data_IF_416247745539
#
_entry.id   IF_416247745539
#
_cell.length_a   1.000
_cell.length_b   1.000
_cell.length_c   1.000
_cell.angle_alpha   90.00
_cell.angle_beta   90.00
_cell.angle_gamma   90.00
#
_symmetry.space_group_name_H-M   'P 1'
#
loop_
_entity.id
_entity.type
_entity.pdbx_description
1 polymer ?
#
# COMPACT_ATOMS: atom_id res chain seq x y z
N UNK A 1 -0.82 16.66 -4.01
CA UNK A 1 -1.73 17.05 -5.25
C UNK A 1 -3.07 16.89 -5.89
N UNK A 2 -3.52 17.58 -6.98
CA UNK A 2 -4.98 17.04 -6.91
C UNK A 2 -5.10 16.54 -8.41
N UNK A 3 -4.14 15.31 -8.86
CA UNK A 3 -3.89 15.28 -9.89
C UNK A 3 -3.11 13.43 -9.68
N UNK A 4 -3.38 12.73 -10.06
CA UNK A 4 -3.53 11.17 -9.39
C UNK A 4 -1.76 10.75 -10.14
N UNK A 5 -0.62 10.26 -9.38
CA UNK A 5 0.12 9.28 -9.64
C UNK A 5 -0.45 8.30 -11.15
N UNK A 6 0.28 8.58 -12.55
CA UNK A 6 -0.26 7.83 -13.34
C UNK A 6 0.76 6.31 -13.58
N UNK A 7 2.16 6.11 -12.28
CA UNK A 7 2.82 5.03 -12.64
C UNK A 7 1.94 3.69 -12.27
N UNK A 8 2.39 2.37 -13.02
CA UNK A 8 1.69 1.72 -13.04
C UNK A 8 -0.03 1.35 -13.45
N UNK A 9 -0.31 2.29 -14.12
CA UNK A 9 -1.66 2.20 -14.09
C UNK A 9 -2.29 2.11 -15.53
N UNK A 10 -3.37 1.50 -15.92
CA UNK A 10 -3.89 1.02 -17.13
C UNK A 10 -4.36 2.13 -17.61
N UNK A 11 -5.42 3.19 -16.87
CA UNK A 11 -6.46 3.80 -16.94
C UNK A 11 -5.83 5.16 -15.96
N UNK A 12 -6.38 6.61 -17.14
CA UNK A 12 -6.36 7.69 -16.27
C UNK A 12 -7.07 7.85 -14.55
N UNK A 13 -6.49 8.41 -13.81
CA UNK A 13 -7.31 8.44 -12.43
C UNK A 13 -8.05 9.55 -12.45
N UNK A 14 -8.92 10.12 -11.93
CA UNK A 14 -9.97 11.06 -11.60
C UNK A 14 -8.92 11.96 -10.83
N UNK A 15 -9.05 13.67 -11.19
CA UNK A 15 -8.85 14.56 -10.28
C UNK A 15 -9.45 14.45 -8.60
N UNK A 16 -8.43 14.52 -7.74
CA UNK A 16 -9.39 15.15 -6.32
C UNK A 16 -9.39 16.45 -6.04
N UNK A 17 -10.62 16.69 -5.71
CA UNK A 17 -10.65 17.85 -4.72
C UNK A 17 -10.03 18.18 -3.85
N UNK A 18 -9.75 19.45 -3.43
CA UNK A 18 -8.82 20.01 -2.82
C UNK A 18 -9.02 19.46 -1.28
N UNK A 19 -10.69 19.64 -0.74
CA UNK A 19 -10.80 19.35 0.46
C UNK A 19 -9.94 17.36 0.59
N UNK A 20 -10.59 16.55 -0.23
CA UNK A 20 -10.00 15.18 -0.47
C UNK A 20 -8.79 15.31 -0.18
N UNK A 21 -7.95 15.83 -0.75
CA UNK A 21 -6.36 15.69 -0.80
C UNK A 21 -5.92 16.17 0.80
N UNK A 22 -6.95 17.36 1.28
CA UNK A 22 -6.62 17.82 3.12
C UNK A 22 -6.52 16.24 3.85
N UNK A 23 -7.85 16.09 3.31
CA UNK A 23 -7.94 14.59 4.16
C UNK A 23 -7.58 13.51 3.93
N UNK A 24 -6.91 12.89 2.72
CA UNK A 24 -6.35 12.42 2.28
C UNK A 24 -4.49 12.72 3.38
N UNK A 25 -4.30 13.71 3.24
CA UNK A 25 -3.16 14.08 3.68
C UNK A 25 -2.83 14.04 4.97
N UNK A 26 -3.76 14.30 6.01
CA UNK A 26 -3.73 13.89 7.61
C UNK A 26 -3.91 12.56 7.53
N UNK A 27 -4.60 11.70 7.14
CA UNK A 27 -4.70 10.21 7.25
C UNK A 27 -2.97 9.81 6.75
N UNK A 28 -2.54 10.24 6.09
CA UNK A 28 -1.16 9.79 5.08
C UNK A 28 0.24 10.35 6.45
N UNK A 29 -0.12 11.29 6.90
CA UNK A 29 0.58 11.85 7.78
C UNK A 29 0.53 11.19 9.24
N UNK A 30 -0.20 10.95 9.73
CA UNK A 30 -0.80 10.37 10.75
C UNK A 30 -0.12 8.66 10.70
N UNK A 31 -0.08 7.86 9.65
CA UNK A 31 0.42 7.00 9.36
C UNK A 31 2.07 7.00 8.71
N UNK A 32 2.18 7.71 8.41
CA UNK A 32 3.46 8.10 7.94
C UNK A 32 4.83 7.88 9.34
N UNK A 33 3.84 8.99 10.12
CA UNK A 33 4.35 9.11 11.50
C UNK A 33 4.85 8.02 12.34
N UNK A 34 3.77 6.76 12.13
CA UNK A 34 4.18 5.27 12.67
C UNK A 34 5.74 4.76 12.53
N UNK A 35 6.35 5.29 11.31
CA UNK A 35 7.31 4.48 10.91
C UNK A 35 8.36 5.08 10.95
N UNK A 36 8.59 6.87 10.75
CA UNK A 36 9.12 7.49 10.71
C UNK A 36 9.29 8.90 11.78
N UNK A 37 10.71 8.77 12.48
CA UNK A 37 10.32 10.00 13.53
C UNK A 37 10.24 11.01 13.17
N UNK A 38 9.51 11.83 14.05
CA UNK A 38 8.57 12.99 13.43
C UNK A 38 9.43 13.97 13.87
N UNK A 39 9.91 14.02 14.94
CA UNK A 39 11.45 15.08 15.68
C UNK A 39 11.91 15.21 14.56
N UNK A 40 12.41 14.28 13.73
CA UNK A 40 13.60 14.26 12.77
C UNK A 40 12.72 14.47 11.03
N UNK A 41 11.63 14.86 10.95
CA UNK A 41 10.99 14.77 9.89
C UNK A 41 10.23 16.34 9.19
N UNK A 42 11.02 16.55 8.50
CA UNK A 42 9.90 18.08 8.04
C UNK A 42 8.98 17.90 7.22
N UNK A 43 7.36 17.95 7.21
CA UNK A 43 7.00 18.32 6.32
C UNK A 43 6.72 19.50 5.27
N UNK A 44 6.86 19.21 4.35
CA UNK A 44 6.80 20.48 3.23
C UNK A 44 5.40 20.18 2.13
N UNK A 45 5.00 21.29 1.99
CA UNK A 45 3.65 21.21 1.44
C UNK A 45 3.63 22.16 -0.40
N UNK A 46 3.75 21.15 -1.35
CA UNK A 46 3.65 21.10 -2.74
C UNK A 46 2.90 22.71 -2.82
N UNK A 47 2.03 22.96 -2.37
CA UNK A 47 1.26 24.60 -2.16
C UNK A 47 2.29 25.51 -2.05
N UNK A 48 3.09 25.67 -1.23
CA UNK A 48 4.16 26.99 -0.81
C UNK A 48 5.22 27.18 -1.96
N UNK A 49 4.73 26.43 -3.50
CA UNK A 49 5.66 26.47 -4.58
C UNK A 49 4.62 27.22 -5.43
N UNK A 50 3.86 25.77 -6.06
CA UNK A 50 2.71 25.41 -6.91
C UNK A 50 1.83 26.30 -6.28
N UNK A 51 1.56 27.03 -5.57
CA UNK A 51 0.44 27.64 -5.08
C UNK A 51 0.49 29.40 -5.64
N UNK A 52 1.79 29.74 -6.51
CA UNK A 52 2.77 30.61 -6.91
C UNK A 52 2.79 30.59 -8.44
N UNK A 53 2.40 29.40 -8.96
CA UNK A 53 2.89 29.31 -10.40
C UNK A 53 1.97 30.08 -10.86
N UNK A 54 2.38 30.79 -11.99
CA UNK A 54 1.54 31.22 -13.26
C UNK A 54 1.27 30.51 -14.03
N UNK A 55 1.19 30.65 -15.44
CA UNK A 55 0.71 29.61 -16.60
C UNK A 55 2.67 29.87 -17.60
N UNK A 56 3.21 30.83 -17.34
CA UNK A 56 4.56 31.10 -17.80
C UNK A 56 5.44 30.11 -17.36
N UNK A 57 5.54 30.14 -15.85
CA UNK A 57 6.28 28.96 -14.80
C UNK A 57 6.10 27.76 -15.39
N UNK A 58 4.49 27.20 -15.73
CA UNK A 58 4.20 26.44 -16.10
C UNK A 58 4.94 25.52 -17.62
N UNK A 59 4.47 26.69 -18.45
CA UNK A 59 5.21 27.03 -20.02
C UNK A 59 6.92 26.59 -19.65
N UNK A 60 7.32 27.39 -18.89
CA UNK A 60 8.92 26.64 -18.30
C UNK A 60 9.28 25.67 -17.96
N UNK A 61 8.80 25.50 -17.40
CA UNK A 61 8.60 23.32 -16.61
C UNK A 61 8.93 22.89 -17.61
N UNK A 62 7.52 22.77 -18.20
CA UNK A 62 7.34 21.23 -19.24
C UNK A 62 8.47 22.03 -20.86
N UNK A 63 8.41 23.01 -21.12
CA UNK A 63 9.80 23.42 -22.32
C UNK A 63 10.25 22.16 -22.30
N UNK A 64 11.52 22.15 -20.73
CA UNK A 64 12.62 21.31 -20.50
C UNK A 64 12.48 20.23 -21.27
N UNK A 65 11.20 19.26 -21.09
CA UNK A 65 11.11 18.05 -21.34
C UNK A 65 10.50 17.83 -22.57
N UNK A 66 10.62 16.65 -23.39
CA UNK A 66 9.82 16.02 -24.66
C UNK A 66 8.62 15.04 -24.62
N UNK A 67 7.73 14.69 -24.94
CA UNK A 67 6.67 13.89 -25.05
C UNK A 67 7.43 12.84 -25.64
N UNK A 68 8.39 12.58 -25.94
CA UNK A 68 9.33 11.27 -27.24
C UNK A 68 9.89 10.65 -25.26
N UNK A 69 10.24 11.69 -24.27
CA UNK A 69 10.87 11.10 -23.07
C UNK A 69 10.32 10.56 -22.12
N UNK A 70 8.84 10.91 -22.33
CA UNK A 70 7.75 10.29 -21.27
C UNK A 70 6.99 8.95 -22.31
N UNK A 71 6.80 9.54 -23.03
CA UNK A 71 6.42 7.69 -24.23
C UNK A 71 7.66 7.00 -23.83
N UNK A 72 9.18 7.13 -23.79
CA UNK A 72 9.87 6.04 -23.43
C UNK A 72 9.29 5.30 -22.16
N UNK A 73 8.53 5.62 -20.93
CA UNK A 73 8.05 4.53 -20.01
C UNK A 73 7.11 3.85 -20.28
N UNK A 74 7.51 2.29 -20.12
CA UNK A 74 7.16 1.37 -19.98
C UNK A 74 5.41 1.57 -20.23
N UNK A 75 4.74 1.91 -19.52
CA UNK A 75 3.37 2.09 -19.07
C UNK A 75 2.48 3.18 -20.02
N UNK A 76 3.39 4.28 -20.22
CA UNK A 76 2.96 5.08 -21.59
C UNK A 76 3.01 4.56 -22.65
N UNK A 77 4.51 3.52 -23.42
CA UNK A 77 4.92 3.56 -24.27
C UNK A 77 3.57 2.27 -24.08
N UNK A 78 3.57 1.31 -23.92
CA UNK A 78 1.99 0.22 -23.66
C UNK A 78 0.88 0.96 -24.40
N UNK A 79 0.64 1.75 -23.34
CA UNK A 79 -1.29 3.05 -23.98
C UNK A 79 -0.78 3.29 -24.92
N UNK A 80 0.54 4.14 -25.82
CA UNK A 80 0.38 4.80 -26.74
C UNK A 80 0.30 3.71 -27.97
N UNK A 81 1.04 2.75 -28.07
CA UNK A 81 0.97 1.32 -29.04
C UNK A 81 -0.87 0.69 -29.01
N UNK A 82 -1.53 0.83 -27.66
CA UNK A 82 -2.92 0.07 -27.83
C UNK A 82 -3.83 0.67 -28.17
N UNK A 83 -3.44 2.62 -28.63
CA UNK A 83 -4.17 3.50 -28.72
C UNK A 83 -5.13 3.70 -26.99
N UNK A 84 -4.70 3.20 -26.41
CA UNK A 84 -5.87 3.73 -24.76
C UNK A 84 -5.25 5.37 -24.52
N UNK A 85 -6.52 6.00 -24.27
CA UNK A 85 -6.31 7.13 -23.22
C UNK A 85 -4.73 7.48 -22.44
N UNK A 86 -3.94 8.93 -23.09
CA UNK A 86 -3.06 9.63 -21.57
C UNK A 86 -3.94 10.77 -21.58
N UNK A 87 -4.22 11.25 -20.92
CA UNK A 87 -4.52 12.74 -20.47
C UNK A 87 -2.74 13.43 -20.36
N UNK A 88 -2.86 14.92 -21.13
CA UNK A 88 -1.91 15.71 -20.55
C UNK A 88 -1.89 15.79 -19.20
N UNK A 89 -2.60 15.80 -18.34
CA UNK A 89 -2.39 15.67 -16.81
C UNK A 89 -1.33 14.82 -16.26
N UNK A 90 -1.55 13.59 -16.82
CA UNK A 90 -0.59 12.43 -16.64
C UNK A 90 0.75 12.82 -17.04
N UNK A 91 1.14 13.53 -18.07
CA UNK A 91 2.48 14.01 -18.58
C UNK A 91 3.23 14.73 -17.82
N UNK A 92 2.26 15.87 -17.04
CA UNK A 92 2.48 16.48 -15.88
C UNK A 92 3.17 16.09 -14.90
N UNK A 93 2.42 14.95 -14.26
CA UNK A 93 2.64 14.27 -12.82
C UNK A 93 4.30 14.00 -12.53
N UNK A 94 5.39 13.44 -13.35
CA UNK A 94 6.77 13.87 -13.11
C UNK A 94 7.14 14.53 -13.02
N UNK A 95 6.75 16.06 -13.90
CA UNK A 95 7.17 17.05 -13.60
C UNK A 95 6.77 17.88 -12.70
N UNK A 96 5.64 17.79 -11.93
CA UNK A 96 5.38 18.79 -10.77
C UNK A 96 6.68 17.44 -9.38
N UNK A 97 6.98 16.63 -9.52
CA UNK A 97 7.30 15.75 -8.27
C UNK A 97 8.69 16.33 -9.09
N UNK A 98 9.20 16.09 -10.10
CA UNK A 98 10.66 16.84 -10.09
C UNK A 98 10.85 17.92 -9.75
N UNK A 99 9.73 19.13 -10.06
CA UNK A 99 9.75 20.50 -9.17
C UNK A 99 9.97 20.06 -7.81
N UNK A 100 9.61 19.23 -7.04
CA UNK A 100 9.66 19.11 -5.63
C UNK A 100 10.78 18.58 -4.78
N UNK A 101 11.61 17.93 -5.91
CA UNK A 101 12.91 17.51 -5.50
C UNK A 101 13.81 18.89 -5.80
N UNK A 102 13.63 19.63 -6.89
CA UNK A 102 14.41 20.70 -6.76
C UNK A 102 14.36 21.93 -5.85
N UNK A 103 12.72 21.76 -5.41
CA UNK A 103 12.68 23.16 -3.99
C UNK A 103 13.29 22.44 -3.00
N UNK A 104 12.96 21.08 -2.33
CA UNK A 104 13.52 20.35 -1.17
C UNK A 104 14.79 20.37 -1.82
N UNK A 105 15.49 20.42 -2.29
CA UNK A 105 17.30 20.43 -2.65
C UNK A 105 17.50 19.07 -2.41
N UNK A 106 16.82 17.67 -2.59
CA UNK A 106 16.98 16.61 -2.18
C UNK A 106 17.97 16.14 -2.52
N UNK A 107 19.30 15.54 -1.40
CA UNK A 107 20.07 14.90 -1.66
C UNK A 107 20.13 13.25 -2.07
N UNK A 108 19.33 12.57 -2.03
CA UNK A 108 18.43 11.20 -1.84
C UNK A 108 17.05 11.41 -1.77
N UNK A 109 16.44 10.53 -2.86
CA UNK A 109 14.84 10.43 -2.81
C UNK A 109 14.76 9.10 -3.00
N UNK A 110 13.46 8.63 -1.87
CA UNK A 110 13.74 7.33 -1.76
C UNK A 110 12.43 7.07 -2.63
N UNK A 111 11.88 5.20 -3.61
CA UNK A 111 10.82 5.46 -3.51
C UNK A 111 10.37 4.09 -4.20
N UNK A 112 9.05 3.26 -4.66
CA UNK A 112 9.32 1.70 -5.11
C UNK A 112 9.47 2.06 -6.91
N UNK A 113 10.26 1.00 -7.23
CA UNK A 113 10.36 0.65 -8.14
C UNK A 113 9.80 1.21 -9.43
N UNK A 114 8.32 1.37 -9.33
CA UNK A 114 7.49 1.94 -10.18
C UNK A 114 8.10 3.43 -10.23
N UNK A 115 8.33 4.28 -9.22
CA UNK A 115 8.42 5.82 -8.94
C UNK A 115 10.00 5.95 -9.89
N UNK A 116 10.91 4.47 -10.18
CA UNK A 116 12.14 4.87 -10.80
C UNK A 116 12.21 5.95 -12.02
N UNK A 117 11.16 6.09 -12.81
CA UNK A 117 11.13 7.44 -13.74
C UNK A 117 11.23 8.49 -13.25
N UNK A 118 9.77 8.97 -12.48
CA UNK A 118 9.46 10.15 -11.86
C UNK A 118 10.92 11.02 -11.07
N UNK A 119 11.43 9.88 -10.70
CA UNK A 119 12.62 9.87 -9.50
C UNK A 119 14.03 10.61 -10.67
N UNK A 120 14.07 9.89 -11.62
CA UNK A 120 14.94 10.52 -12.53
C UNK A 120 14.97 11.45 -13.20
N UNK A 121 13.72 11.86 -13.74
CA UNK A 121 12.80 12.91 -13.95
C UNK A 121 13.78 14.16 -13.39
N UNK A 122 13.21 13.91 -11.81
CA UNK A 122 13.80 14.73 -10.79
C UNK A 122 14.92 14.84 -11.14
N UNK A 123 16.14 14.05 -10.90
CA UNK A 123 17.79 13.99 -10.95
C UNK A 123 17.88 15.11 -11.62
N UNK A 124 17.54 15.19 -13.13
CA UNK A 124 17.73 15.28 -14.52
C UNK A 124 17.31 16.73 -14.41
N UNK A 125 16.10 17.28 -13.62
CA UNK A 125 15.63 18.54 -13.13
C UNK A 125 16.69 19.34 -12.79
N UNK A 126 17.49 18.81 -11.66
CA UNK A 126 17.99 19.72 -10.72
C UNK A 126 19.10 19.72 -11.62
N UNK A 127 20.08 18.89 -11.88
CA UNK A 127 20.59 19.09 -12.92
C UNK A 127 20.74 20.57 -13.89
N UNK A 128 19.63 20.31 -14.25
CA UNK A 128 18.68 21.53 -15.25
C UNK A 128 19.21 22.84 -14.85
N UNK A 129 18.64 23.12 -13.35
CA UNK A 129 18.51 24.55 -12.18
C UNK A 129 19.67 24.21 -11.88
N UNK A 130 21.32 23.76 -12.02
CA UNK A 130 22.55 23.79 -11.76
C UNK A 130 22.75 23.15 -10.78
N UNK A 131 21.84 22.16 -9.56
CA UNK A 131 21.82 21.68 -8.46
C UNK A 131 22.63 20.26 -8.69
N UNK A 132 23.19 19.98 -8.05
CA UNK A 132 23.78 18.57 -7.34
C UNK A 132 22.58 17.31 -7.67
N UNK A 133 22.73 16.59 -8.57
CA UNK A 133 21.62 15.44 -8.71
C UNK A 133 21.66 14.39 -7.48
N UNK A 134 20.42 14.73 -6.95
CA UNK A 134 20.24 13.19 -6.30
C UNK A 134 20.44 12.31 -6.42
N UNK A 135 20.45 11.20 -5.43
CA UNK A 135 20.97 9.68 -5.41
C UNK A 135 19.32 9.31 -5.41
N UNK A 136 18.98 7.94 -6.25
CA UNK A 136 17.64 7.31 -6.09
C UNK A 136 17.71 6.51 -6.01
N UNK A 137 16.82 5.76 -4.69
CA UNK A 137 16.60 4.66 -3.69
C UNK A 137 15.52 3.91 -3.82
N UNK A 138 15.87 2.74 -4.98
CA UNK A 138 14.60 2.03 -5.21
C UNK A 138 14.26 0.72 -4.27
N UNK A 139 13.32 0.48 -4.05
CA UNK A 139 12.99 -0.73 -3.40
C UNK A 139 11.90 -1.24 -3.85
N UNK A 140 12.23 -2.18 -3.76
CA UNK A 140 11.19 -3.49 -4.87
C UNK A 140 9.24 -2.89 -4.23
N UNK A 141 8.44 -3.21 -5.09
CA UNK A 141 6.74 -3.09 -4.76
C UNK A 141 6.64 -4.59 -4.04
N UNK A 142 5.68 -4.09 -2.62
CA UNK A 142 5.30 -5.31 -1.67
C UNK A 142 3.70 -5.70 -2.94
N UNK A 143 4.38 -7.28 -2.72
CA UNK A 143 2.99 -7.99 -3.49
C UNK A 143 2.19 -8.25 -2.16
N UNK A 144 0.79 -7.83 -2.69
CA UNK A 144 -0.34 -7.70 -1.63
C UNK A 144 -1.13 -9.44 -1.07
N UNK A 145 -1.34 -9.81 0.03
CA UNK A 145 -1.70 -11.08 0.40
C UNK A 145 -2.92 -11.76 -0.39
N UNK A 146 -2.80 -11.34 -1.61
CA UNK A 146 -3.35 -12.29 -2.76
C UNK A 146 -2.51 -12.99 -3.29
N UNK A 147 -0.91 -12.62 -3.41
CA UNK A 147 0.14 -13.03 -3.62
C UNK A 147 0.60 -12.77 -5.39
N UNK A 148 -0.19 -11.92 -5.69
CA UNK A 148 0.27 -12.20 -7.34
C UNK A 148 0.10 -10.14 -7.99
N UNK A 149 -0.68 -9.64 -6.97
CA UNK A 149 -0.61 -8.05 -7.47
C UNK A 149 -0.16 -7.12 -6.46
N UNK A 150 0.47 -6.10 -6.89
CA UNK A 150 0.94 -4.98 -5.90
C UNK A 150 0.04 -4.78 -4.60
N UNK A 151 0.53 -4.12 -3.75
CA UNK A 151 0.01 -4.16 -2.14
C UNK A 151 -1.03 -2.50 -2.98
N UNK A 152 -2.20 -2.87 -2.55
CA UNK A 152 -3.44 -1.45 -2.36
C UNK A 152 -4.53 -1.34 -1.54
N UNK A 153 -4.88 -0.28 -1.53
CA UNK A 153 -6.57 -0.57 -0.49
C UNK A 153 -7.88 -0.53 -1.68
N UNK A 154 -7.48 -0.23 -2.80
CA UNK A 154 -8.21 -0.46 -4.56
C UNK A 154 -8.24 -1.79 -4.47
N UNK A 155 -7.34 -2.43 -3.84
CA UNK A 155 -7.20 -4.12 -4.71
C UNK A 155 -8.06 -5.05 -3.50
N UNK A 156 -8.19 -4.16 -2.40
CA UNK A 156 -8.77 -5.51 -0.58
C UNK A 156 -7.25 -6.19 -0.53
N UNK A 157 -6.01 -6.21 -1.25
CA UNK A 157 -5.04 -6.79 -0.87
C UNK A 157 -4.23 -6.56 0.31
N UNK A 158 -4.43 -5.67 0.82
CA UNK A 158 -3.22 -4.69 1.54
C UNK A 158 -3.86 -4.97 3.00
N UNK A 159 -2.44 -4.81 4.44
CA UNK A 159 -2.45 -5.06 5.37
C UNK A 159 -2.15 -3.22 6.05
N UNK A 160 -2.91 -2.73 6.77
CA UNK A 160 -2.76 -1.47 6.90
C UNK A 160 -2.15 -1.31 8.12
N UNK A 161 -1.30 -0.24 8.47
CA UNK A 161 -0.50 0.05 9.61
C UNK A 161 -1.31 0.58 10.72
N UNK A 162 -2.71 0.31 10.53
CA UNK A 162 -3.90 1.22 11.94
C UNK A 162 -4.68 0.17 11.85
N UNK A 163 -4.84 -0.79 10.98
CA UNK A 163 -5.45 -2.54 11.43
C UNK A 163 -5.58 -2.11 12.80
N UNK A 164 -6.60 -3.09 13.42
CA UNK A 164 -6.85 -3.64 15.09
C UNK A 164 -5.21 -4.87 14.65
N UNK A 165 -4.78 -4.78 16.05
CA UNK A 165 -3.66 -6.10 15.80
C UNK A 165 -4.04 -7.41 15.44
N UNK A 166 -5.58 -8.09 15.91
CA UNK A 166 -6.07 -9.11 15.60
C UNK A 166 -6.00 -9.76 14.11
N UNK A 167 -6.50 -7.99 13.22
CA UNK A 167 -7.01 -8.09 11.99
C UNK A 167 -5.22 -8.41 11.33
N UNK A 168 -4.68 -7.23 11.64
CA UNK A 168 -3.20 -7.48 10.97
C UNK A 168 -2.38 -8.70 10.95
N UNK A 169 -2.43 -9.07 12.39
CA UNK A 169 -2.05 -10.56 12.19
C UNK A 169 -2.59 -11.70 11.66
N UNK A 170 -4.11 -11.88 11.54
CA UNK A 170 -5.23 -12.15 11.25
C UNK A 170 -4.56 -12.57 9.42
N UNK A 171 -4.41 -11.51 8.73
CA UNK A 171 -3.50 -11.22 7.33
C UNK A 171 -2.64 -11.28 6.80
N UNK A 172 -1.25 -11.31 7.92
CA UNK A 172 -0.02 -11.92 7.78
C UNK A 172 0.15 -13.66 7.54
N UNK A 173 -0.86 -13.58 8.42
CA UNK A 173 -0.86 -15.51 8.26
C UNK A 173 -1.59 -16.03 7.00
N UNK A 174 -2.57 -15.20 6.49
CA UNK A 174 -3.49 -15.64 4.76
C UNK A 174 -1.93 -15.34 4.02
N UNK A 175 -0.89 -14.92 4.31
CA UNK A 175 0.06 -14.45 3.20
C UNK A 175 0.40 -16.31 2.82
N UNK A 176 0.56 -16.26 1.69
CA UNK A 176 1.24 -17.48 0.90
C UNK A 176 2.52 -17.55 1.27
N UNK A 177 3.00 -18.97 1.21
CA UNK A 177 4.63 -18.61 2.32
C UNK A 177 5.41 -18.53 0.77
N UNK A 178 5.41 -18.89 -0.50
CA UNK A 178 6.44 -17.90 -1.36
C UNK A 178 6.88 -16.73 -1.01
N UNK A 179 5.75 -15.41 -0.22
CA UNK A 179 6.34 -14.03 0.48
C UNK A 179 6.56 -13.96 1.46
N UNK A 180 6.43 -14.57 2.45
CA UNK A 180 7.23 -15.34 3.73
C UNK A 180 8.70 -14.38 4.01
N UNK A 181 9.54 -15.05 2.76
CA UNK A 181 11.02 -15.03 2.75
C UNK A 181 11.03 -12.79 2.50
N UNK A 182 10.44 -12.64 0.86
CA UNK A 182 10.34 -11.30 0.89
C UNK A 182 9.45 -10.44 1.91
N UNK A 183 8.77 -10.84 2.82
CA UNK A 183 8.07 -9.64 3.59
C UNK A 183 9.05 -9.65 4.65
N UNK A 184 9.76 -10.38 4.86
CA UNK A 184 10.87 -10.67 6.25
C UNK A 184 12.29 -9.76 5.96
N UNK A 185 12.58 -9.74 4.19
CA UNK A 185 13.60 -8.86 3.90
C UNK A 185 13.18 -7.74 3.51
N UNK A 186 12.17 -7.39 3.57
CA UNK A 186 11.60 -5.86 3.08
C UNK A 186 10.66 -5.29 4.41
N UNK A 187 10.45 -5.79 5.74
CA UNK A 187 9.53 -5.36 6.89
C UNK A 187 10.28 -5.81 8.04
N UNK A 188 11.36 -6.36 8.45
CA UNK A 188 11.95 -7.14 9.42
C UNK A 188 13.01 -6.59 9.47
N UNK A 189 14.22 -6.65 10.52
CA UNK A 189 15.21 -6.39 10.61
C UNK A 189 16.21 -7.98 10.30
N UNK A 190 15.03 -9.04 10.28
CA UNK A 190 16.08 -10.32 9.97
C UNK A 190 17.03 -10.35 9.12
N UNK A 191 18.40 -10.61 9.87
CA UNK A 191 19.44 -11.19 9.68
C UNK A 191 19.71 -11.99 7.93
N UNK A 192 20.37 -11.17 6.74
CA UNK A 192 20.39 -12.15 5.61
C UNK A 192 20.78 -13.64 5.83
N UNK A 193 21.36 -14.17 6.44
CA UNK A 193 21.67 -15.46 6.83
C UNK A 193 20.70 -15.87 7.46
N UNK A 194 19.92 -15.74 8.12
CA UNK A 194 18.50 -16.60 8.46
C UNK A 194 16.73 -16.10 7.36
N UNK A 195 17.32 -15.32 6.65
CA UNK A 195 16.97 -15.42 5.44
C UNK A 195 16.84 -16.30 4.36
N UNK A 196 18.13 -16.65 4.53
CA UNK A 196 18.84 -17.75 3.33
C UNK A 196 18.55 -19.01 4.25
N UNK A 197 18.95 -19.04 4.82
CA UNK A 197 17.82 -20.63 6.26
C UNK A 197 16.48 -20.69 6.00
N UNK A 198 15.99 -19.57 6.34
CA UNK A 198 14.30 -19.86 5.84
C UNK A 198 13.96 -20.47 4.42
N UNK A 199 14.92 -19.72 3.51
CA UNK A 199 14.36 -20.04 2.11
C UNK A 199 14.61 -21.57 1.59
N UNK A 200 16.38 -22.19 2.45
CA UNK A 200 16.31 -23.29 2.29
C UNK A 200 15.54 -24.57 2.71
N UNK A 201 15.21 -24.01 4.42
CA UNK A 201 14.24 -25.22 4.74
C UNK A 201 13.09 -25.02 4.23
N UNK A 202 12.29 -23.98 3.79
CA UNK A 202 11.32 -24.07 3.51
C UNK A 202 11.06 -24.90 1.68
N UNK A 203 12.16 -24.25 1.03
CA UNK A 203 12.10 -25.13 0.05
C UNK A 203 12.25 -26.61 0.08
N UNK A 204 13.12 -27.26 1.19
CA UNK A 204 13.41 -28.52 1.25
C UNK A 204 12.22 -29.17 1.97
N UNK A 205 11.39 -28.12 3.07
CA UNK A 205 10.05 -28.71 3.13
C UNK A 205 10.20 -29.34 4.90
N UNK A 206 11.38 -28.52 5.23
CA UNK A 206 11.96 -29.24 6.55
C UNK A 206 11.67 -28.15 7.71
N UNK A 207 10.98 -27.58 7.80
CA UNK A 207 10.48 -26.23 8.38
C UNK A 207 8.46 -26.25 8.06
N UNK A 208 7.83 -25.76 8.96
CA UNK A 208 6.30 -25.58 8.54
C UNK A 208 6.60 -24.04 8.35
N UNK A 209 5.76 -24.05 7.15
CA UNK A 209 5.37 -22.60 7.12
C UNK A 209 4.93 -21.78 8.31
N UNK A 210 3.91 -22.50 8.29
CA UNK A 210 2.81 -21.93 9.56
C UNK A 210 3.66 -21.13 10.62
N UNK A 211 4.54 -21.72 11.26
CA UNK A 211 5.36 -21.27 12.25
C UNK A 211 6.42 -20.28 12.00
N UNK A 212 7.10 -20.23 11.01
CA UNK A 212 7.53 -18.79 10.40
C UNK A 212 6.40 -17.16 9.76
N UNK A 213 5.58 -18.18 9.51
CA UNK A 213 4.58 -16.70 9.25
C UNK A 213 3.70 -16.34 10.93
N UNK A 214 3.88 -17.12 11.85
CA UNK A 214 3.71 -16.76 12.62
C UNK A 214 4.89 -15.59 13.87
N UNK A 215 6.17 -16.08 13.58
CA UNK A 215 7.38 -15.09 13.81
C UNK A 215 7.11 -13.85 12.96
N UNK A 216 6.66 -13.52 11.44
CA UNK A 216 6.74 -12.75 10.89
C UNK A 216 5.63 -11.66 10.89
N UNK A 217 3.94 -12.41 11.82
CA UNK A 217 3.21 -11.50 11.93
C UNK A 217 3.35 -11.10 12.94
N UNK A 218 3.59 -11.63 14.28
CA UNK A 218 4.43 -11.42 15.49
C UNK A 218 5.71 -10.18 15.67
N UNK A 219 6.10 -10.00 14.55
CA UNK A 219 7.72 -8.97 14.46
C UNK A 219 6.25 -7.85 13.97
N UNK A 220 6.04 -8.08 13.07
CA UNK A 220 4.85 -6.68 12.35
C UNK A 220 4.25 -6.29 12.83
N UNK A 221 3.45 -6.98 13.49
CA UNK A 221 2.64 -6.77 14.48
C UNK A 221 2.91 -5.82 15.39
N UNK A 222 4.10 -6.79 16.22
CA UNK A 222 4.68 -6.00 17.23
C UNK A 222 5.15 -4.24 17.15
N UNK A 223 5.63 -3.82 15.58
CA UNK A 223 6.16 -2.38 14.85
C UNK A 223 4.84 -1.35 14.98
N UNK A 224 3.77 -2.23 15.09
CA UNK A 224 2.57 -0.96 15.11
C UNK A 224 1.45 -0.81 16.62
N UNK A 225 1.81 -2.24 17.27
CA UNK A 225 1.41 -2.32 18.29
C UNK A 225 1.51 -2.62 19.46
N UNK A 226 2.84 -2.37 19.21
CA UNK A 226 3.66 -3.09 20.64
C UNK A 226 3.42 -4.72 21.10
N UNK A 227 4.52 -5.16 21.44
CA UNK A 227 4.62 -6.37 21.61
C UNK A 227 3.76 -7.49 22.64
N UNK A 228 3.01 -6.71 23.63
CA UNK A 228 1.75 -7.34 24.40
C UNK A 228 0.62 -7.16 23.42
N UNK A 229 0.50 -6.37 22.74
CA UNK A 229 -0.76 -6.76 21.50
C UNK A 229 -0.53 -7.67 20.41
N UNK A 230 0.82 -7.82 19.97
CA UNK A 230 1.60 -8.92 19.09
C UNK A 230 0.79 -9.97 19.67
N UNK A 231 1.34 -10.46 20.87
CA UNK A 231 0.86 -11.80 21.67
C UNK A 231 0.04 -12.00 21.53
N UNK A 232 -0.96 -10.68 22.63
CA UNK A 232 -2.58 -11.45 22.26
C UNK A 232 -3.25 -11.65 21.52
N UNK A 233 -2.70 -11.25 19.99
CA UNK A 233 -3.09 -11.04 18.77
C UNK A 233 -2.74 -12.51 18.40
N UNK A 234 -1.50 -12.58 18.53
CA UNK A 234 -1.24 -14.66 18.24
C UNK A 234 -1.94 -15.22 18.77
N UNK A 235 -2.18 -15.59 20.08
CA UNK A 235 -3.14 -16.29 21.62
C UNK A 235 -4.48 -16.26 20.66
N UNK A 236 -5.31 -14.98 20.13
CA UNK A 236 -6.47 -14.59 19.53
C UNK A 236 -6.56 -15.95 18.39
N UNK A 237 -5.67 -15.36 17.30
CA UNK A 237 -5.15 -16.39 15.93
C UNK A 237 -5.60 -17.68 16.22
N UNK A 238 -4.44 -18.23 17.09
CA UNK A 238 -4.31 -19.81 17.79
C UNK A 238 -5.87 -20.37 18.51
N UNK A 239 -6.59 -19.54 19.05
CA UNK A 239 -7.56 -20.11 19.35
C UNK A 239 -8.59 -19.99 18.28
N UNK A 240 -8.70 -19.08 17.77
CA UNK A 240 -10.27 -18.92 16.96
C UNK A 240 -10.19 -19.54 15.44
N UNK A 241 -8.73 -19.45 15.16
CA UNK A 241 -8.56 -19.99 13.85
C UNK A 241 -8.18 -21.76 13.26
N UNK A 242 -7.28 -21.46 14.78
CA UNK A 242 -6.70 -23.60 14.81
C UNK A 242 -7.31 -24.01 15.51
N UNK A 243 -7.41 -23.91 17.06
CA UNK A 243 -8.73 -24.62 18.17
C UNK A 243 -10.20 -24.53 17.37
N UNK A 244 -10.25 -23.28 16.48
CA UNK A 244 -11.95 -22.86 16.13
C UNK A 244 -12.94 -23.00 17.61
N UNK A 245 -12.35 -22.54 18.72
CA UNK A 245 -13.19 -21.90 19.82
C UNK A 245 -13.74 -20.71 19.06
N UNK A 246 -14.66 -20.35 20.14
CA UNK A 246 -15.46 -19.30 19.65
C UNK A 246 -14.96 -18.14 19.82
N UNK A 247 -15.10 -17.05 19.32
CA UNK A 247 -14.39 -15.50 19.32
C UNK A 247 -15.09 -14.83 21.02
N UNK A 248 -14.49 -14.42 21.71
CA UNK A 248 -15.08 -14.08 22.56
C UNK A 248 -15.72 -12.89 22.65
N UNK A 249 -15.39 -11.83 21.28
CA UNK A 249 -17.13 -10.62 20.99
C UNK A 249 -17.49 -11.32 19.59
N UNK A 250 -18.49 -11.96 19.82
CA UNK A 250 -19.79 -12.46 18.59
C UNK A 250 -20.52 -10.91 18.66
N UNK A 251 -20.39 -9.99 17.70
CA UNK A 251 -21.15 -8.94 17.23
C UNK A 251 -22.94 -9.53 16.87
N UNK A 252 -23.76 -9.11 18.15
CA UNK A 252 -25.01 -9.32 17.75
C UNK A 252 -25.82 -8.68 16.61
N UNK A 253 -26.68 -9.16 15.94
CA UNK A 253 -27.78 -8.75 14.92
C UNK A 253 -28.73 -8.30 15.66
N UNK A 254 -29.15 -7.56 15.74
CA UNK A 254 -31.06 -7.32 15.99
C UNK A 254 -32.05 -7.23 14.77
N UNK A 255 -32.77 -8.28 14.51
CA UNK A 255 -34.01 -8.27 14.14
C UNK A 255 -34.16 -6.81 13.20
N UNK A 256 -34.43 -5.59 13.90
CA UNK A 256 -35.15 -4.09 13.58
C UNK A 256 -33.93 -3.40 12.44
N UNK A 257 -32.61 -3.62 12.45
CA UNK A 257 -31.61 -3.42 11.29
C UNK A 257 -31.83 -4.40 9.95
N UNK A 258 -31.90 -5.28 9.63
CA UNK A 258 -32.24 -6.02 8.70
C UNK A 258 -33.69 -5.92 8.19
N UNK A 259 -34.71 -5.60 8.87
CA UNK A 259 -35.81 -5.40 8.22
C UNK A 259 -36.11 -4.91 7.19
N UNK A 260 -35.79 -3.83 6.29
CA UNK A 260 -35.76 -3.32 4.93
C UNK A 260 -35.39 -4.19 4.15
N UNK A 261 -34.93 -4.96 3.97
CA UNK A 261 -34.43 -5.81 2.61
C UNK A 261 -34.75 -7.11 2.68
N UNK A 262 -35.74 -7.64 3.26
CA UNK A 262 -36.48 -9.15 3.14
C UNK A 262 -37.82 -9.20 2.97
N UNK A 263 -37.79 -9.76 2.17
CA UNK A 263 -39.45 -10.10 1.97
C UNK A 263 -40.33 -11.35 2.19
N UNK A 264 -39.87 -11.80 3.29
CA UNK A 264 -40.39 -12.81 4.39
C UNK A 264 -39.95 -14.43 3.60
N UNK A 265 -39.36 -14.75 3.20
CA UNK A 265 -39.12 -16.22 2.98
C UNK A 265 -37.99 -16.50 3.51
N UNK A 266 -37.35 -17.93 4.12
CA UNK A 266 -35.92 -18.05 4.64
C UNK A 266 -34.60 -17.54 4.36
N UNK A 267 -34.47 -17.02 5.56
CA UNK A 267 -33.57 -16.39 6.02
C UNK A 267 -32.02 -17.49 5.80
N UNK A 268 -31.37 -17.44 4.84
CA UNK A 268 -30.09 -17.98 5.18
C UNK A 268 -28.86 -17.04 5.92
N UNK A 269 -28.08 -18.04 6.70
CA UNK A 269 -27.51 -17.17 7.52
C UNK A 269 -26.19 -16.66 6.70
N UNK A 270 -25.81 -16.83 5.52
CA UNK A 270 -25.30 -16.14 4.32
C UNK A 270 -25.90 -14.99 4.33
N UNK A 271 -26.64 -14.45 4.11
CA UNK A 271 -27.95 -13.05 3.53
C UNK A 271 -27.23 -12.56 4.97
N UNK A 272 -28.03 -12.76 6.19
CA UNK A 272 -27.67 -11.41 6.78
C UNK A 272 -25.86 -11.42 6.99
N UNK A 273 -25.21 -11.93 6.87
CA UNK A 273 -23.79 -11.67 7.02
C UNK A 273 -23.40 -10.39 6.08
N UNK A 274 -24.14 -11.05 4.77
CA UNK A 274 -24.00 -9.77 3.78
C UNK A 274 -24.42 -8.41 3.97
N UNK A 275 -25.63 -8.52 4.59
CA UNK A 275 -26.42 -7.04 5.12
C UNK A 275 -25.99 -6.67 6.39
N UNK A 276 -25.67 -7.18 7.02
CA UNK A 276 -25.20 -6.80 8.40
C UNK A 276 -23.57 -6.21 8.29
N UNK A 277 -22.96 -6.40 7.24
CA UNK A 277 -21.44 -5.66 7.03
C UNK A 277 -20.50 -5.55 7.62
N UNK A 278 -20.42 -6.80 8.97
CA UNK A 278 -19.38 -6.85 9.72
C UNK A 278 -19.02 -7.62 9.86
N UNK A 279 -18.51 -8.90 8.73
CA UNK A 279 -18.14 -10.20 9.32
C UNK A 279 -17.22 -10.26 7.41
N UNK A 280 -15.98 -10.19 7.42
CA UNK A 280 -14.98 -10.82 6.21
C UNK A 280 -15.20 -12.02 6.25
N UNK A 281 -15.27 -12.73 5.57
CA UNK A 281 -15.61 -14.25 4.46
C UNK A 281 -14.51 -15.05 4.95
N UNK A 282 -13.63 -14.39 5.75
CA UNK A 282 -12.01 -15.16 6.22
C UNK A 282 -12.33 -15.53 7.67
N UNK A 283 -13.49 -15.16 8.72
CA UNK A 283 -13.72 -15.56 10.05
C UNK A 283 -14.75 -16.79 9.85
N UNK A 284 -15.62 -17.16 8.52
CA UNK A 284 -16.29 -18.22 8.70
C UNK A 284 -16.33 -19.09 7.69
N UNK A 285 -15.99 -20.31 8.41
CA UNK A 285 -15.95 -21.50 7.55
C UNK A 285 -17.26 -21.75 7.37
N UNK A 286 -17.39 -22.05 5.46
CA UNK A 286 -18.78 -22.13 5.56
C UNK A 286 -19.40 -23.61 5.47
N UNK A 287 -19.70 -24.37 6.00
CA UNK A 287 -20.23 -25.46 6.13
C UNK A 287 -20.73 -26.35 4.61
N UNK A 288 -19.26 -26.97 4.26
CA UNK A 288 -19.29 -27.79 2.66
C UNK A 288 -20.86 -28.42 2.56
N UNK A 289 -21.41 -27.98 1.90
CA UNK A 289 -22.69 -28.96 1.73
C UNK A 289 -22.21 -30.10 0.84
N UNK A 290 -22.34 -31.61 1.80
CA UNK A 290 -22.48 -32.59 0.88
C UNK A 290 -23.69 -33.02 0.56
#
# INVERSE_FOLDING_TARGET
AQIGDPSGQSITRPMLTHDQVVENAESYMRQFFKVVDKERTQAVWQSEWFGKFTLADVISLTSRFTVAQFLNRDDFAKRFQTQRPIAITELLYPLLQAYDSVKIESDVEFGGTDQMFNLLVGRELQQMEGQRPQQVFLMPILVGIDGVQKMSKSLDNYVGVEEPPNDMYGKLMSLPDELIVPYFEYLTDAPQEELITFSSELAAGSINPMDIKKRLASEITAQFHESPAAAAAQENFERVVQRRDLPEEIPEFTEPSLAPTFDGESRRLSNIIVVGGSVSYTHLPLPTNR
#
